data_IF_256219094973
#
_entry.id   IF_256219094973
#
_cell.length_a   1.000
_cell.length_b   1.000
_cell.length_c   1.000
_cell.angle_alpha   90.00
_cell.angle_beta   90.00
_cell.angle_gamma   90.00
#
_symmetry.space_group_name_H-M   'P 1'
#
loop_
_entity.id
_entity.type
_entity.pdbx_description
1 polymer ?
#
# COMPACT_ATOMS: atom_id res chain seq x y z
N UNK A 1 5.52 4.72 -7.22
CA UNK A 1 4.15 4.75 -7.22
C UNK A 1 3.67 4.93 -6.31
N UNK A 2 3.61 5.45 -4.98
CA UNK A 2 2.90 5.82 -3.59
C UNK A 2 1.63 5.37 -3.80
N UNK A 3 0.68 5.25 -3.04
CA UNK A 3 -0.67 4.48 -2.63
C UNK A 3 -1.41 5.22 -1.33
N UNK A 4 -2.59 5.26 -0.94
CA UNK A 4 -3.33 6.00 -0.15
C UNK A 4 -4.38 4.89 -0.19
N UNK A 5 -4.52 4.02 0.74
CA UNK A 5 -6.26 3.15 0.38
C UNK A 5 -6.72 3.29 2.16
N UNK A 6 -8.47 3.59 2.42
CA UNK A 6 -8.62 3.01 3.50
C UNK A 6 -9.97 2.20 3.33
N UNK A 7 -10.75 1.58 4.64
CA UNK A 7 -11.79 1.01 4.69
C UNK A 7 -12.50 0.96 6.34
N UNK A 8 -13.59 1.04 6.02
CA UNK A 8 -14.20 1.09 7.44
C UNK A 8 -16.03 -0.15 7.20
N UNK A 9 -15.98 -0.66 8.03
CA UNK A 9 -17.40 -1.50 8.68
C UNK A 9 -18.25 -1.02 9.14
N UNK A 10 -19.45 -0.39 8.89
CA UNK A 10 -20.11 0.61 9.55
C UNK A 10 -20.75 -0.53 10.89
N UNK A 11 -20.94 -1.97 10.78
CA UNK A 11 -22.04 -2.68 12.05
C UNK A 11 -21.15 -2.84 13.04
N UNK A 12 -19.57 -3.20 13.08
CA UNK A 12 -18.78 -3.47 13.94
C UNK A 12 -17.53 -2.15 14.46
N UNK A 13 -17.87 -0.82 13.69
CA UNK A 13 -16.76 -0.06 13.54
C UNK A 13 -15.54 0.15 13.24
N UNK A 14 -15.43 -1.21 12.78
CA UNK A 14 -13.49 -1.38 12.34
C UNK A 14 -13.12 -0.55 11.33
N UNK A 15 -11.80 0.28 11.33
CA UNK A 15 -11.59 0.50 10.60
C UNK A 15 -9.88 0.28 10.09
N UNK A 16 -9.53 0.50 8.96
CA UNK A 16 -8.67 0.94 8.71
C UNK A 16 -7.93 1.16 7.79
N UNK A 17 -6.56 1.70 7.54
CA UNK A 17 -6.27 2.55 6.14
C UNK A 17 -4.69 2.67 6.53
N UNK A 18 -4.00 2.83 4.97
CA UNK A 18 -2.92 2.72 4.99
C UNK A 18 -2.19 4.06 4.05
N UNK A 19 -1.41 5.19 4.17
CA UNK A 19 -0.73 5.44 3.80
C UNK A 19 0.79 5.96 3.08
N UNK A 20 1.38 6.21 1.98
CA UNK A 20 2.18 6.43 0.91
C UNK A 20 2.65 4.85 0.69
N UNK A 21 1.82 3.88 0.75
CA UNK A 21 2.54 2.66 0.60
C UNK A 21 2.96 2.13 -0.77
N UNK A 22 4.25 1.55 -1.05
CA UNK A 22 4.75 1.33 -2.49
C UNK A 22 4.90 0.04 -2.62
N UNK A 23 4.69 -0.80 -3.39
CA UNK A 23 5.22 -1.83 -3.38
C UNK A 23 4.36 -3.06 -3.53
N UNK A 24 2.94 -2.61 -3.05
CA UNK A 24 1.58 -3.42 -3.05
C UNK A 24 0.52 -3.24 -4.39
N UNK A 25 0.71 -4.19 -4.75
CA UNK A 25 -0.45 -4.32 -6.18
C UNK A 25 -2.00 -4.20 -5.26
N UNK A 26 -2.56 -4.15 -4.28
CA UNK A 26 -3.76 -3.73 -3.83
C UNK A 26 -3.66 -3.30 -2.12
N UNK A 27 -3.67 -2.14 -2.19
CA UNK A 27 -3.48 -1.52 -0.95
C UNK A 27 -4.70 -1.09 -0.46
N UNK A 28 -6.07 -1.51 -0.76
CA UNK A 28 -7.05 -1.42 -0.25
C UNK A 28 -7.01 -3.31 0.71
N UNK A 29 -6.45 -4.09 0.50
CA UNK A 29 -6.50 -5.22 0.94
C UNK A 29 -6.12 -5.15 2.05
N UNK A 30 -5.03 -4.04 2.16
CA UNK A 30 -4.05 -4.01 3.34
C UNK A 30 -4.94 -3.60 4.33
N UNK A 31 -5.52 -2.60 3.81
CA UNK A 31 -6.57 -1.29 4.81
C UNK A 31 -7.51 -2.29 5.31
N UNK A 32 -8.09 -2.90 4.62
CA UNK A 32 -9.10 -4.25 5.02
C UNK A 32 -8.28 -5.33 5.98
N UNK A 33 -7.05 -5.22 5.87
CA UNK A 33 -6.71 -6.16 6.65
C UNK A 33 -6.41 -5.97 8.39
N UNK A 34 -5.98 -4.38 8.13
CA UNK A 34 -5.51 -3.60 9.23
C UNK A 34 -6.98 -3.65 10.07
N UNK A 35 -7.98 -3.12 9.36
CA UNK A 35 -9.40 -3.03 10.00
C UNK A 35 -9.80 -4.47 10.30
N UNK A 36 -9.74 -5.21 10.15
CA UNK A 36 -9.74 -6.45 10.83
C UNK A 36 -9.51 -6.93 12.23
N UNK A 37 -7.58 -6.37 12.21
CA UNK A 37 -6.99 -6.79 13.05
C UNK A 37 -7.03 -5.84 14.60
N UNK A 38 -7.91 -4.39 14.06
CA UNK A 38 -8.41 -3.25 14.80
C UNK A 38 -9.52 -3.34 16.07
N UNK A 39 -9.61 -4.71 15.76
CA UNK A 39 -11.45 -5.37 16.34
C UNK A 39 -10.59 -6.19 17.70
N UNK A 40 -9.73 -6.55 17.59
CA UNK A 40 -8.87 -7.22 18.55
C UNK A 40 -7.56 -6.54 19.53
N UNK A 41 -8.39 -6.15 20.70
CA UNK A 41 -7.31 -5.33 21.77
C UNK A 41 -5.92 -5.80 21.96
N UNK A 42 -5.07 -4.71 21.91
CA UNK A 42 -3.81 -5.58 22.60
C UNK A 42 -3.59 -5.65 24.02
N UNK A 43 -2.38 -6.23 24.73
CA UNK A 43 -2.23 -6.07 25.98
C UNK A 43 -2.37 -5.06 26.49
N UNK A 44 -3.27 -4.73 28.04
CA UNK A 44 -3.75 -3.90 28.53
C UNK A 44 -5.08 -2.94 28.18
N UNK A 45 -5.71 -3.48 27.06
CA UNK A 45 -6.83 -2.88 26.65
C UNK A 45 -6.68 -1.80 25.81
N UNK A 46 -5.15 -1.78 24.83
CA UNK A 46 -4.81 -1.07 24.08
C UNK A 46 -5.36 -1.09 22.61
N UNK A 47 -5.72 0.02 22.18
CA UNK A 47 -6.30 -0.44 20.57
C UNK A 47 -5.14 -0.52 19.72
N UNK A 48 -5.52 -1.63 18.51
CA UNK A 48 -4.28 -1.50 17.87
C UNK A 48 -3.70 -0.43 16.78
N UNK A 49 -3.18 -0.40 15.93
CA UNK A 49 -3.20 0.84 15.08
C UNK A 49 -4.15 0.55 14.04
N UNK A 50 -4.27 1.88 13.35
CA UNK A 50 -5.29 1.97 12.36
C UNK A 50 -5.30 2.57 10.86
N UNK A 51 -3.68 2.73 11.12
CA UNK A 51 -3.40 3.40 10.01
C UNK A 51 -2.08 3.26 10.12
N UNK A 52 -1.40 2.58 8.85
CA UNK A 52 -0.20 2.46 8.70
C UNK A 52 0.45 2.99 7.38
N UNK A 53 1.55 3.87 7.81
CA UNK A 53 2.16 4.50 6.55
C UNK A 53 3.79 3.92 6.05
N UNK A 54 3.97 3.83 4.60
CA UNK A 54 5.24 4.09 4.11
C UNK A 54 6.14 2.90 4.64
N UNK A 55 7.20 2.50 4.30
CA UNK A 55 8.08 1.35 4.58
C UNK A 55 7.09 0.18 5.60
N UNK A 56 6.66 1.16 6.92
CA UNK A 56 5.60 0.46 7.88
C UNK A 56 4.61 -0.68 7.09
N UNK A 57 3.66 -0.13 6.44
CA UNK A 57 2.56 -0.45 5.86
C UNK A 57 3.40 -1.39 4.23
N UNK A 58 4.49 -1.25 4.20
CA UNK A 58 4.86 -2.41 2.90
C UNK A 58 5.06 -3.98 4.03
N UNK A 59 6.04 -3.38 4.84
CA UNK A 59 6.20 -4.51 6.33
C UNK A 59 5.03 -5.21 6.74
N UNK A 60 4.20 -4.50 6.72
CA UNK A 60 3.25 -5.14 7.38
C UNK A 60 2.07 -6.02 6.63
N UNK A 61 1.99 -5.26 5.08
CA UNK A 61 1.48 -6.48 3.86
C UNK A 61 2.43 -7.61 3.54
N UNK A 62 3.69 -7.34 3.34
CA UNK A 62 4.84 -8.10 4.28
C UNK A 62 4.56 -9.42 4.84
N UNK A 63 4.36 -9.17 6.19
CA UNK A 63 4.34 -10.30 7.19
C UNK A 63 2.57 -11.01 6.91
N UNK A 64 2.01 -10.22 6.05
CA UNK A 64 0.75 -10.93 6.24
C UNK A 64 0.29 -11.54 4.67
N UNK A 65 1.44 -11.81 3.53
CA UNK A 65 1.09 -12.26 2.18
C UNK A 65 0.65 -11.34 1.76
N UNK A 66 0.34 -10.52 1.72
CA UNK A 66 -0.16 -8.88 0.77
C UNK A 66 0.09 -8.58 0.16
N UNK A 67 1.91 -8.48 0.40
CA UNK A 67 2.68 -8.58 -0.80
C UNK A 67 2.74 -9.56 -2.05
N UNK A 68 1.95 -9.84 -3.21
CA UNK A 68 1.50 -10.08 -4.00
C UNK A 68 2.78 -9.50 -5.37
N UNK A 69 3.89 -9.95 -5.09
CA UNK A 69 5.07 -9.60 -6.34
C UNK A 69 4.67 -11.05 -7.26
N UNK A 70 4.20 -10.79 -8.36
CA UNK A 70 4.28 -12.10 -9.57
C UNK A 70 5.85 -12.06 -9.37
N UNK A 71 5.66 -13.92 -8.63
CA UNK A 71 7.24 -14.69 -8.63
C UNK A 71 7.00 -14.02 -10.41
N UNK A 72 8.52 -14.01 -10.46
CA UNK A 72 9.25 -14.19 -12.02
C UNK A 72 9.31 -15.73 -12.01
N UNK A 73 8.81 -16.26 -12.86
CA UNK A 73 9.39 -17.55 -13.30
C UNK A 73 10.35 -17.52 -13.69
N UNK A 74 11.36 -18.17 -13.09
CA UNK A 74 12.93 -17.79 -13.61
C UNK A 74 13.16 -18.73 -15.46
N UNK A 75 12.40 -17.66 -16.46
CA UNK A 75 12.08 -18.01 -17.95
C UNK A 75 12.20 -16.75 -18.38
N UNK A 76 13.59 -16.41 -19.38
CA UNK A 76 12.98 -14.98 -19.38
C UNK A 76 12.18 -14.16 -20.25
N UNK A 77 11.88 -12.77 -19.68
CA UNK A 77 11.08 -12.09 -20.77
C UNK A 77 10.52 -10.66 -19.59
N UNK A 78 11.39 -9.25 -20.14
CA UNK A 78 11.06 -8.05 -19.69
C UNK A 78 10.27 -7.71 -18.37
N UNK A 79 10.94 -7.15 -17.85
CA UNK A 79 10.96 -6.55 -16.54
C UNK A 79 10.22 -5.23 -16.34
N UNK A 80 8.38 -5.54 -15.71
CA UNK A 80 8.27 -4.22 -15.58
C UNK A 80 6.65 -4.71 -14.17
N UNK A 81 7.39 -4.74 -13.17
CA UNK A 81 6.24 -5.05 -12.04
C UNK A 81 5.93 -3.66 -11.66
N UNK A 82 4.98 -3.78 -11.57
CA UNK A 82 3.62 -2.67 -11.40
C UNK A 82 3.84 -1.39 -11.77
N UNK A 83 4.33 -1.07 -12.88
CA UNK A 83 3.98 0.23 -13.83
C UNK A 83 3.37 0.01 -15.26
N UNK A 84 2.41 0.04 -15.06
CA UNK A 84 1.71 0.20 -16.63
C UNK A 84 2.35 1.19 -17.41
N UNK A 85 3.07 1.15 -18.51
CA UNK A 85 3.92 2.29 -19.29
C UNK A 85 3.35 3.67 -18.94
N UNK A 86 1.99 4.04 -18.77
CA UNK A 86 1.56 5.42 -19.28
C UNK A 86 1.87 6.66 -17.68
N UNK A 87 2.01 5.79 -16.50
CA UNK A 87 2.39 7.09 -15.74
C UNK A 87 3.60 7.81 -15.87
N UNK A 88 4.75 7.16 -16.32
CA UNK A 88 5.97 7.94 -16.54
C UNK A 88 5.65 8.99 -18.10
N UNK A 89 4.70 8.81 -18.96
CA UNK A 89 4.43 9.49 -19.95
C UNK A 89 3.64 10.84 -19.17
N UNK A 90 2.77 10.55 -18.56
CA UNK A 90 1.88 11.93 -18.19
C UNK A 90 2.94 12.82 -17.23
N UNK A 91 3.65 12.14 -16.26
CA UNK A 91 4.21 12.86 -15.18
C UNK A 91 5.50 13.57 -15.98
N UNK A 92 5.98 12.94 -17.05
CA UNK A 92 7.40 13.72 -17.90
C UNK A 92 7.00 15.16 -18.12
N UNK A 93 6.23 15.80 -18.61
CA UNK A 93 5.75 17.15 -18.81
C UNK A 93 5.98 17.90 -17.61
N UNK A 94 5.47 17.23 -16.00
CA UNK A 94 5.38 18.38 -15.17
C UNK A 94 6.29 18.50 -14.09
N UNK A 95 7.71 17.36 -14.76
CA UNK A 95 8.87 17.03 -13.99
C UNK A 95 9.50 18.05 -13.41
N UNK A 96 9.46 19.42 -14.57
CA UNK A 96 10.17 20.85 -14.73
C UNK A 96 9.68 21.49 -13.55
N UNK A 97 8.40 21.65 -13.30
CA UNK A 97 7.81 21.92 -12.33
C UNK A 97 8.10 22.43 -10.91
N UNK A 98 8.80 20.98 -10.69
CA UNK A 98 8.96 20.50 -9.35
C UNK A 98 10.44 20.24 -9.05
N UNK A 99 11.54 20.56 -9.90
CA UNK A 99 12.82 20.09 -10.07
C UNK A 99 13.51 22.27 -9.93
N UNK A 100 12.45 22.46 -10.33
CA UNK A 100 13.07 24.58 -10.27
C UNK A 100 13.71 24.65 -11.01
N UNK A 101 14.47 23.71 -11.62
CA UNK A 101 15.56 24.18 -13.17
C UNK A 101 14.64 24.92 -14.72
N UNK A 102 15.13 26.08 -14.03
CA UNK A 102 14.71 27.11 -15.73
C UNK A 102 15.53 27.10 -16.50
#
# INVERSE_FOLDING_TARGET
>A
VECDAAVMHGPTRAFGAVGAVQGVTNPVRVAARIAQDSTDPLSCGRVRPLMLCGPGAAAYASAHGLCETHAVDAGGGDGDGAVKAGPSACWAPHAHMVTGAS
#
